data_IF_067526513704
#
_entry.id   IF_067526513704
#
_cell.length_a   1.000
_cell.length_b   1.000
_cell.length_c   1.000
_cell.angle_alpha   90.00
_cell.angle_beta   90.00
_cell.angle_gamma   90.00
#
_symmetry.space_group_name_H-M   'P 1'
#
loop_
_entity.id
_entity.type
_entity.pdbx_description
1 polymer ?
#
# COMPACT_ATOMS: atom_id res chain seq x y z
N UNK A 1 7.17 -10.11 25.59
CA UNK A 1 6.24 -9.11 24.95
C UNK A 1 6.24 -10.68 23.19
N UNK A 2 4.61 -10.96 23.27
CA UNK A 2 4.30 -11.64 22.16
C UNK A 2 5.23 -10.97 20.58
N UNK A 3 5.59 -11.74 19.48
CA UNK A 3 6.28 -11.18 18.88
C UNK A 3 5.19 -10.68 18.05
N UNK A 4 4.86 -9.66 17.02
CA UNK A 4 4.32 -9.29 16.47
C UNK A 4 4.65 -8.83 14.86
N UNK A 5 3.88 -9.11 13.79
CA UNK A 5 3.66 -8.68 12.61
C UNK A 5 2.17 -7.40 12.14
N UNK A 6 3.24 -5.95 11.92
CA UNK A 6 2.10 -4.99 11.76
C UNK A 6 2.19 -4.86 10.37
N UNK A 7 1.12 -5.06 10.20
CA UNK A 7 0.26 -4.89 7.98
C UNK A 7 -0.12 -3.84 7.91
N UNK A 8 0.23 -2.84 6.58
CA UNK A 8 -0.46 -1.55 6.66
C UNK A 8 -1.04 -1.54 5.10
N UNK A 9 -2.32 -0.73 5.25
CA UNK A 9 -2.34 -0.81 3.48
C UNK A 9 -1.69 0.63 3.25
N UNK A 10 -1.00 0.35 1.94
CA UNK A 10 -0.54 1.56 1.41
C UNK A 10 -1.10 2.69 0.75
N UNK A 11 -2.34 2.80 0.54
CA UNK A 11 -3.57 3.98 0.31
C UNK A 11 -3.70 4.85 1.56
N UNK A 12 -2.88 4.32 2.95
CA UNK A 12 -3.41 4.68 3.89
C UNK A 12 -2.50 6.15 4.06
N UNK A 13 -1.11 6.48 2.95
CA UNK A 13 -0.51 7.08 2.98
C UNK A 13 -0.78 7.91 1.90
N UNK A 14 -1.13 9.15 1.72
CA UNK A 14 -1.24 9.84 0.81
C UNK A 14 -0.38 11.20 -0.06
N UNK A 15 1.05 11.14 0.69
CA UNK A 15 1.79 12.00 0.37
C UNK A 15 3.03 11.66 0.47
N UNK A 16 4.20 12.06 -0.31
CA UNK A 16 5.69 12.04 0.14
C UNK A 16 5.82 12.72 1.15
N UNK A 17 6.99 12.24 2.46
CA UNK A 17 7.39 12.64 3.20
C UNK A 17 8.77 13.28 3.10
N UNK A 18 8.62 14.26 3.04
CA UNK A 18 10.26 15.74 2.77
C UNK A 18 11.15 15.66 3.82
N UNK A 19 12.36 15.34 4.17
CA UNK A 19 13.33 15.55 4.80
C UNK A 19 13.12 16.86 5.10
N UNK A 20 13.35 17.33 6.73
CA UNK A 20 12.91 18.85 7.28
C UNK A 20 11.71 19.01 8.31
N UNK A 21 11.61 20.21 8.73
CA UNK A 21 10.75 20.36 10.30
C UNK A 21 9.40 19.28 9.64
N UNK A 22 9.01 18.78 10.23
CA UNK A 22 7.63 17.96 10.64
C UNK A 22 6.72 18.75 10.98
N UNK A 23 5.79 19.41 10.39
CA UNK A 23 4.29 20.32 11.37
C UNK A 23 3.19 19.52 11.32
N UNK A 24 2.46 20.58 11.95
CA UNK A 24 0.79 19.58 12.25
C UNK A 24 0.41 19.61 10.11
N UNK A 25 0.87 20.56 9.69
CA UNK A 25 0.28 20.37 8.14
C UNK A 25 0.75 19.05 7.58
N UNK A 26 2.25 18.79 7.76
CA UNK A 26 2.97 17.50 6.99
C UNK A 26 2.37 16.42 7.60
N UNK A 27 1.62 16.28 8.64
CA UNK A 27 0.75 15.56 9.57
C UNK A 27 -0.63 14.92 8.76
N UNK A 28 -0.93 16.15 8.28
CA UNK A 28 -2.71 16.12 7.35
C UNK A 28 -2.36 15.32 5.88
N UNK A 29 -1.07 15.45 5.36
CA UNK A 29 -0.48 15.80 4.21
C UNK A 29 0.14 14.57 3.62
N UNK A 30 0.64 13.59 4.69
CA UNK A 30 1.35 12.25 4.49
C UNK A 30 0.29 11.38 4.94
N UNK A 31 -0.78 11.46 6.10
CA UNK A 31 -1.42 10.09 6.76
C UNK A 31 -2.66 11.03 7.30
N UNK A 32 -3.74 11.50 6.55
CA UNK A 32 -4.51 12.39 7.84
C UNK A 32 -5.61 11.42 8.33
N UNK A 33 -5.40 10.24 8.20
CA UNK A 33 -6.79 9.08 8.97
C UNK A 33 -6.24 9.05 10.51
N UNK A 34 -7.11 9.74 11.43
CA UNK A 34 -7.17 9.56 12.41
C UNK A 34 -6.89 8.08 13.20
N UNK A 35 -7.09 7.03 12.30
CA UNK A 35 -7.49 5.89 12.97
C UNK A 35 -6.32 4.94 14.13
N UNK A 36 -7.03 4.40 15.27
CA UNK A 36 -5.59 3.54 16.20
C UNK A 36 -5.41 2.29 15.12
N UNK A 37 -4.50 1.37 15.74
CA UNK A 37 -4.73 0.47 15.55
C UNK A 37 -5.20 -0.78 16.31
N UNK A 38 -5.52 -1.56 15.74
CA UNK A 38 -5.78 -3.32 16.41
C UNK A 38 -5.15 -4.07 16.54
N UNK A 39 -5.31 -5.61 16.85
CA UNK A 39 -4.58 -6.37 16.54
C UNK A 39 -5.56 -7.83 16.98
N UNK A 40 -5.54 -8.95 16.65
CA UNK A 40 -5.45 -10.43 16.85
C UNK A 40 -4.84 -11.38 16.37
N UNK A 41 -4.64 -11.90 17.43
CA UNK A 41 -3.48 -12.84 18.13
C UNK A 41 -4.29 -14.45 17.43
N UNK A 42 -2.45 -15.03 16.23
CA UNK A 42 -2.50 -15.92 15.84
C UNK A 42 -1.57 -16.93 15.88
N UNK A 43 -1.39 -18.25 15.32
CA UNK A 43 -0.31 -19.13 15.22
C UNK A 43 0.63 -18.17 14.04
N UNK A 44 1.47 -18.10 14.10
CA UNK A 44 2.98 -17.92 13.21
C UNK A 44 2.82 -18.28 11.65
N UNK A 45 2.15 -20.02 11.92
CA UNK A 45 2.08 -20.49 10.48
C UNK A 45 0.75 -19.71 10.10
N UNK A 46 -0.59 -19.15 10.45
CA UNK A 46 -1.08 -18.11 9.76
C UNK A 46 -0.85 -16.54 9.77
N UNK A 47 -0.37 -16.61 10.66
CA UNK A 47 0.53 -14.54 10.72
C UNK A 47 1.24 -14.71 9.69
N UNK A 48 2.46 -15.24 9.58
CA UNK A 48 3.35 -15.65 8.67
C UNK A 48 2.97 -15.23 7.12
N UNK A 49 1.35 -15.56 7.13
CA UNK A 49 1.10 -15.84 5.70
C UNK A 49 0.09 -14.39 5.36
N UNK A 50 -0.10 -13.44 6.42
CA UNK A 50 -1.20 -12.66 5.96
C UNK A 50 -0.63 -11.92 5.21
N UNK A 51 0.50 -10.83 4.86
CA UNK A 51 0.83 -10.00 3.63
C UNK A 51 0.54 -10.57 2.42
N UNK A 52 0.93 -11.99 2.09
CA UNK A 52 0.80 -12.46 0.79
C UNK A 52 -0.76 -12.82 0.63
N UNK A 53 -1.83 -13.43 1.04
CA UNK A 53 -2.83 -13.23 0.93
C UNK A 53 -3.59 -12.06 1.17
N UNK A 54 -3.23 -11.09 1.87
CA UNK A 54 -4.11 -9.64 1.74
C UNK A 54 -3.58 -9.18 -0.10
N UNK A 55 -2.44 -9.54 -0.15
CA UNK A 55 -1.76 -8.68 -1.57
C UNK A 55 -2.57 -9.52 -3.03
N UNK A 56 -2.72 -11.20 -2.60
CA UNK A 56 -4.11 -11.56 -3.75
C UNK A 56 -4.60 -11.04 -3.79
N UNK A 57 -5.43 -10.61 -3.38
CA UNK A 57 -6.88 -9.78 -2.90
C UNK A 57 -7.00 -8.55 -3.59
N UNK A 58 -5.76 -7.70 -3.16
CA UNK A 58 -5.67 -5.98 -3.72
C UNK A 58 -6.63 -5.38 -2.67
N UNK A 59 -6.35 -4.09 -2.29
CA UNK A 59 -6.48 -3.14 -1.63
C UNK A 59 -8.18 -2.87 -2.12
N UNK A 60 -8.40 -3.16 -2.83
CA UNK A 60 -9.77 -2.59 -3.90
C UNK A 60 -10.61 -4.08 -3.89
N UNK A 61 -12.03 -3.99 -4.38
CA UNK A 61 -13.25 -5.02 -4.63
C UNK A 61 -12.64 -5.87 -5.81
N UNK A 62 -12.52 -6.89 -5.41
CA UNK A 62 -12.17 -8.06 -6.42
C UNK A 62 -12.53 -7.54 -7.86
N UNK A 63 -11.77 -7.22 -8.80
CA UNK A 63 -11.65 -6.58 -10.15
C UNK A 63 -10.69 -6.53 -11.34
N UNK A 64 -10.45 -6.85 -12.22
CA UNK A 64 -9.18 -6.63 -13.18
C UNK A 64 -8.03 -7.27 -12.59
N UNK A 65 -7.90 -8.17 -12.27
CA UNK A 65 -6.28 -9.49 -12.47
C UNK A 65 -6.54 -9.75 -13.54
N UNK A 66 -5.62 -9.16 -14.20
CA UNK A 66 -5.49 -9.31 -15.88
C UNK A 66 -5.01 -8.39 -16.82
N UNK A 67 -3.53 -9.23 -17.53
CA UNK A 67 -2.57 -8.32 -18.52
C UNK A 67 -3.63 -8.04 -19.39
N UNK A 68 -4.52 -6.86 -19.63
CA UNK A 68 -4.59 -6.16 -20.30
C UNK A 68 -3.28 -5.04 -21.23
N UNK A 69 -3.81 -5.52 -22.41
CA UNK A 69 -2.82 -4.30 -23.11
C UNK A 69 -2.81 -2.71 -21.97
N UNK A 70 -1.81 -1.89 -21.92
CA UNK A 70 -1.31 -0.89 -20.58
C UNK A 70 -2.36 0.15 -21.28
N UNK A 71 -2.69 0.66 -22.54
CA UNK A 71 -3.31 1.47 -22.71
C UNK A 71 -5.09 1.28 -22.94
N UNK A 72 -5.27 -0.01 -23.09
CA UNK A 72 -6.26 -0.20 -22.85
C UNK A 72 -7.31 -0.54 -21.82
N UNK A 73 -5.91 -1.03 -20.56
CA UNK A 73 -5.96 -0.54 -19.03
C UNK A 73 -6.23 0.60 -18.73
N UNK A 74 -5.50 1.98 -19.25
CA UNK A 74 -5.99 2.92 -18.79
C UNK A 74 -7.21 3.32 -19.10
N UNK A 75 -8.20 3.26 -20.31
CA UNK A 75 -8.90 3.20 -20.64
C UNK A 75 -10.16 2.67 -20.12
N UNK A 76 -9.75 1.26 -19.35
CA UNK A 76 -10.81 0.58 -19.29
C UNK A 76 -10.84 0.73 -17.26
N UNK A 77 -9.85 1.34 -16.80
CA UNK A 77 -9.54 2.10 -15.63
C UNK A 77 -11.04 2.74 -15.18
N UNK A 78 -10.45 3.74 -16.28
CA UNK A 78 -10.90 5.38 -16.41
C UNK A 78 -12.63 5.39 -16.49
N UNK A 79 -13.05 4.53 -17.40
CA UNK A 79 -14.63 4.00 -17.63
C UNK A 79 -15.08 3.61 -16.21
N UNK A 80 -14.41 2.44 -15.85
CA UNK A 80 -14.67 1.82 -14.38
C UNK A 80 -15.18 3.03 -13.59
N UNK A 81 -14.25 3.62 -13.07
CA UNK A 81 -14.05 4.66 -12.14
C UNK A 81 -14.93 5.93 -12.40
N UNK A 82 -15.63 6.04 -14.05
CA UNK A 82 -16.23 7.34 -14.18
C UNK A 82 -17.90 6.47 -14.00
N UNK A 83 -17.86 5.34 -14.00
CA UNK A 83 -19.21 4.26 -13.94
C UNK A 83 -19.29 4.50 -12.21
N UNK A 84 -18.15 4.62 -11.29
CA UNK A 84 -18.47 4.72 -10.06
C UNK A 84 -18.51 3.44 -9.36
N UNK A 85 -17.63 2.39 -9.72
CA UNK A 85 -17.02 1.35 -9.53
C UNK A 85 -15.58 0.80 -9.94
N UNK A 86 -14.67 1.75 -10.06
CA UNK A 86 -13.14 1.98 -10.36
C UNK A 86 -12.69 2.68 -8.80
N UNK A 87 -11.27 2.04 -9.19
CA UNK A 87 -10.37 2.65 -8.02
C UNK A 87 -10.06 3.83 -8.91
N UNK A 88 -10.13 4.69 -8.03
CA UNK A 88 -9.53 6.22 -8.83
C UNK A 88 -8.22 6.25 -8.56
N UNK A 89 -7.46 5.44 -7.46
CA UNK A 89 -6.22 5.55 -7.44
C UNK A 89 -5.41 3.92 -8.68
N UNK A 90 -5.91 3.29 -8.96
CA UNK A 90 -5.55 2.10 -9.83
C UNK A 90 -5.49 2.93 -11.09
N UNK A 91 -6.81 3.88 -11.60
CA UNK A 91 -6.23 4.99 -12.84
C UNK A 91 -5.11 5.64 -12.61
N UNK A 92 -5.37 6.00 -11.49
CA UNK A 92 -3.89 7.23 -11.16
C UNK A 92 -2.20 6.01 -11.10
N UNK A 93 -2.44 5.36 -10.79
CA UNK A 93 -0.88 4.60 -10.81
C UNK A 93 -1.20 4.03 -12.43
N UNK A 94 -1.79 3.48 -12.86
CA UNK A 94 -1.86 3.16 -14.40
C UNK A 94 -1.42 4.45 -15.34
N UNK A 95 -1.86 5.47 -15.14
CA UNK A 95 -1.63 7.00 -15.99
C UNK A 95 -0.26 7.13 -15.73
N UNK A 96 0.52 6.92 -14.32
CA UNK A 96 1.94 7.20 -13.85
C UNK A 96 2.56 7.00 -14.65
N UNK A 97 2.44 5.07 -14.80
CA UNK A 97 3.30 4.40 -15.32
C UNK A 97 3.41 4.20 -16.59
N UNK A 98 2.34 4.86 -17.72
CA UNK A 98 2.41 4.94 -19.02
C UNK A 98 2.90 6.14 -19.61
N UNK A 99 2.74 7.31 -18.37
CA UNK A 99 3.37 8.66 -18.24
C UNK A 99 4.74 8.32 -18.52
N UNK A 100 5.17 7.77 -17.36
CA UNK A 100 7.15 7.73 -17.49
C UNK A 100 7.45 6.44 -18.54
N UNK A 101 7.01 5.30 -19.03
CA UNK A 101 7.18 4.60 -20.27
C UNK A 101 7.28 5.59 -21.61
N UNK A 102 6.10 6.54 -21.33
CA UNK A 102 6.12 7.20 -22.96
C UNK A 102 7.03 7.93 -23.10
N UNK A 103 7.81 8.47 -21.74
CA UNK A 103 8.94 9.54 -21.59
C UNK A 103 10.55 8.73 -22.04
N UNK A 104 10.44 7.71 -21.45
CA UNK A 104 11.64 6.73 -21.84
C UNK A 104 11.86 6.49 -22.84
N UNK A 105 10.58 6.37 -23.68
CA UNK A 105 10.81 5.86 -25.36
C UNK A 105 10.78 7.30 -26.14
N UNK A 106 10.94 8.35 -25.49
CA UNK A 106 11.29 9.28 -26.19
C UNK A 106 12.12 9.94 -26.17
N UNK A 107 13.22 9.18 -25.49
CA UNK A 107 14.53 9.77 -25.05
C UNK A 107 15.75 9.78 -26.14
N UNK A 108 15.60 8.98 -27.19
CA UNK A 108 16.12 8.89 -28.49
C UNK A 108 15.98 9.59 -29.86
N UNK A 109 14.73 10.15 -29.51
CA UNK A 109 14.64 11.43 -30.36
C UNK A 109 15.45 12.67 -30.57
N UNK A 110 15.94 13.17 -31.90
CA UNK A 110 16.78 14.01 -31.55
C UNK A 110 16.30 16.07 -32.14
N UNK A 111 14.84 15.76 -31.47
CA UNK A 111 13.66 16.87 -31.44
C UNK A 111 13.50 17.75 -30.71
N UNK A 112 14.39 17.32 -29.58
CA UNK A 112 13.21 17.61 -28.17
C UNK A 112 14.10 18.06 -27.29
N UNK A 113 14.13 19.21 -26.10
CA UNK A 113 15.11 19.34 -25.13
C UNK A 113 15.61 18.28 -24.42
N UNK A 114 16.66 18.29 -24.02
CA UNK A 114 16.91 16.80 -22.99
C UNK A 114 16.44 17.00 -21.99
N UNK A 115 14.96 16.08 -21.64
CA UNK A 115 14.36 16.09 -20.60
C UNK A 115 14.97 16.10 -18.67
N UNK A 116 16.18 16.06 -19.24
CA UNK A 116 17.39 15.78 -18.18
C UNK A 116 17.48 17.51 -17.75
N UNK A 117 16.96 18.15 -18.51
CA UNK A 117 17.44 19.59 -17.75
C UNK A 117 15.94 20.90 -17.92
N UNK A 118 14.95 19.98 -17.59
CA UNK A 118 13.51 20.39 -16.93
C UNK A 118 13.41 20.29 -15.55
N UNK A 119 12.23 21.04 -15.21
CA UNK A 119 11.68 20.76 -14.01
C UNK A 119 10.98 19.08 -13.96
N UNK A 120 10.97 18.18 -12.59
CA UNK A 120 10.06 17.58 -12.80
C UNK A 120 8.87 18.10 -12.92
N UNK A 121 8.00 17.39 -13.29
CA UNK A 121 6.55 17.18 -13.85
C UNK A 121 5.74 16.33 -14.55
N UNK A 122 4.49 16.76 -14.85
CA UNK A 122 3.60 15.41 -16.03
C UNK A 122 3.90 15.71 -17.38
N UNK A 123 3.70 15.11 -18.03
CA UNK A 123 4.20 14.60 -19.40
C UNK A 123 2.98 14.02 -19.79
N UNK A 124 1.76 14.81 -20.12
CA UNK A 124 0.38 14.24 -20.20
C UNK A 124 0.07 13.76 -21.65
N UNK A 125 0.04 12.35 -21.66
CA UNK A 125 -0.72 11.81 -22.80
C UNK A 125 -2.10 11.31 -23.00
N UNK A 126 -2.62 12.16 -23.78
CA UNK A 126 -4.20 12.29 -24.23
C UNK A 126 -4.14 11.91 -25.84
N UNK A 127 -5.69 12.09 -26.00
CA UNK A 127 -5.68 11.60 -27.51
C UNK A 127 -6.11 13.10 -28.22
N UNK A 128 -5.76 14.51 -27.61
CA UNK A 128 -5.32 15.98 -28.56
C UNK A 128 -3.92 15.83 -29.12
N UNK A 129 -3.50 16.51 -30.54
CA UNK A 129 -2.75 16.44 -31.32
C UNK A 129 -1.82 17.41 -30.19
N UNK A 130 -0.48 17.18 -30.41
CA UNK A 130 0.25 18.33 -29.30
C UNK A 130 1.09 18.25 -28.29
N UNK A 131 1.17 18.78 -27.37
CA UNK A 131 1.83 19.29 -25.81
C UNK A 131 0.48 19.25 -25.24
N UNK A 132 0.00 18.37 -24.19
CA UNK A 132 -1.28 18.83 -23.32
C UNK A 132 -0.87 19.99 -21.96
N UNK A 133 0.28 19.76 -21.87
CA UNK A 133 1.16 20.52 -20.81
C UNK A 133 1.17 22.13 -21.16
N UNK A 134 0.66 22.85 -20.24
CA UNK A 134 1.51 24.62 -20.04
C UNK A 134 2.94 24.69 -20.07
N UNK A 135 3.57 24.01 -19.56
CA UNK A 135 5.11 23.49 -18.96
C UNK A 135 5.72 22.44 -19.47
N UNK A 136 7.02 22.44 -20.31
CA UNK A 136 7.41 21.20 -20.50
C UNK A 136 8.41 20.54 -19.11
N UNK A 137 8.20 19.50 -19.28
CA UNK A 137 8.78 18.83 -18.00
C UNK A 137 9.92 17.46 -18.23
N UNK A 138 10.73 16.91 -17.33
CA UNK A 138 11.09 15.91 -17.13
C UNK A 138 10.07 15.27 -16.47
N UNK A 139 10.06 13.38 -17.10
CA UNK A 139 8.70 12.73 -16.65
C UNK A 139 9.04 12.77 -15.07
N UNK A 140 7.89 13.00 -13.99
CA UNK A 140 7.77 11.98 -12.88
C UNK A 140 8.30 10.50 -13.12
N UNK A 141 9.18 9.90 -12.13
CA UNK A 141 9.67 8.46 -12.28
C UNK A 141 8.37 7.77 -11.31
N UNK A 142 8.37 6.44 -12.10
CA UNK A 142 6.96 5.71 -11.31
C UNK A 142 7.97 4.54 -11.19
N UNK A 143 7.26 4.14 -10.09
CA UNK A 143 7.82 2.40 -9.22
C UNK A 143 5.93 2.19 -8.75
N UNK A 144 6.28 0.83 -9.00
CA UNK A 144 5.19 -0.55 -8.62
C UNK A 144 5.41 -0.08 -7.33
N UNK A 145 3.81 0.03 -6.72
CA UNK A 145 3.38 -0.23 -5.22
C UNK A 145 2.75 -1.25 -4.89
N UNK A 146 3.27 -1.56 -3.55
CA UNK A 146 2.47 -3.04 -3.14
C UNK A 146 0.90 -2.45 -2.56
N UNK A 147 -0.03 -3.11 -2.56
CA UNK A 147 -1.45 -2.65 -2.17
C UNK A 147 -1.08 -2.81 -0.69
N UNK A 148 -0.24 -3.59 0.06
CA UNK A 148 0.26 -3.88 1.58
C UNK A 148 1.50 -3.79 1.85
N UNK A 149 1.65 -3.24 2.74
CA UNK A 149 3.20 -3.14 3.41
C UNK A 149 3.44 -4.24 4.61
N UNK A 150 4.15 -5.08 5.32
CA UNK A 150 4.63 -5.37 6.35
C UNK A 150 5.98 -5.15 7.26
N UNK A 151 5.76 -5.11 8.32
CA UNK A 151 6.99 -5.05 9.21
C UNK A 151 6.57 -6.54 10.40
N UNK A 152 7.68 -7.22 10.66
CA UNK A 152 7.50 -8.25 11.33
C UNK A 152 8.97 -7.88 12.40
N UNK A 153 9.12 -8.48 13.62
CA UNK A 153 9.62 -8.60 14.38
C UNK A 153 10.18 -9.80 14.75
N UNK A 154 9.37 -11.09 14.25
CA UNK A 154 9.29 -12.36 14.70
C UNK A 154 10.57 -12.72 14.26
N UNK A 155 11.61 -14.19 14.86
CA UNK A 155 12.53 -13.95 14.68
C UNK A 155 12.28 -15.55 13.73
N UNK A 156 13.78 -15.72 12.93
CA UNK A 156 13.14 -16.54 11.48
C UNK A 156 13.39 -18.09 11.84
N UNK A 157 13.57 -18.71 13.47
CA UNK A 157 13.36 -19.98 13.51
C UNK A 157 11.84 -20.04 14.26
N UNK A 158 11.34 -19.33 14.19
CA UNK A 158 10.03 -18.89 15.30
C UNK A 158 8.98 -20.23 14.60
N UNK A 159 8.51 -21.35 15.87
CA UNK A 159 7.90 -22.27 15.25
C UNK A 159 6.45 -22.16 14.69
N UNK A 160 5.92 -22.53 13.74
CA UNK A 160 4.20 -21.77 13.13
C UNK A 160 3.25 -22.17 14.40
N UNK A 161 3.77 -22.93 15.64
CA UNK A 161 2.31 -22.67 16.40
C UNK A 161 2.72 -21.79 17.17
N UNK A 162 4.00 -21.28 17.36
CA UNK A 162 3.97 -19.48 18.68
C UNK A 162 3.07 -18.64 18.45
N UNK A 163 2.68 -18.13 19.16
CA UNK A 163 1.53 -16.86 18.87
C UNK A 163 2.31 -15.52 18.54
N UNK A 164 1.46 -14.80 17.49
CA UNK A 164 1.49 -13.27 17.18
C UNK A 164 0.19 -12.86 17.12
N UNK A 165 0.74 -11.13 17.32
CA UNK A 165 -0.21 -10.63 17.09
C UNK A 165 -0.44 -9.87 15.55
N UNK A 166 -0.97 -9.66 14.88
CA UNK A 166 -1.58 -9.13 13.58
C UNK A 166 -1.57 -8.07 13.87
N UNK A 167 -0.84 -6.73 13.61
CA UNK A 167 -1.30 -5.46 13.93
C UNK A 167 -2.01 -4.49 12.57
N UNK A 168 -3.32 -4.27 12.69
CA UNK A 168 -3.80 -3.62 11.47
C UNK A 168 -4.29 -2.38 12.02
N UNK A 169 -5.11 -1.71 10.76
CA UNK A 169 -6.20 -0.62 11.12
C UNK A 169 -7.62 -1.08 10.82
N UNK A 170 -8.53 -0.45 11.30
CA UNK A 170 -9.65 -0.99 11.46
C UNK A 170 -10.15 -1.49 10.03
N UNK A 171 -10.40 0.53 9.04
CA UNK A 171 -10.91 0.21 8.09
C UNK A 171 -10.81 -0.91 7.00
N UNK A 172 -9.78 -2.10 7.07
CA UNK A 172 -9.58 -2.91 6.33
C UNK A 172 -9.47 -4.62 7.09
N UNK A 173 -10.02 -4.15 8.56
CA UNK A 173 -10.17 -5.17 9.34
C UNK A 173 -10.96 -6.67 8.74
N UNK A 174 -12.17 -6.11 7.99
CA UNK A 174 -12.92 -7.38 7.35
C UNK A 174 -11.95 -8.70 6.27
N UNK A 175 -10.87 -7.77 5.86
CA UNK A 175 -9.97 -8.26 4.69
C UNK A 175 -9.28 -9.40 5.53
N UNK A 176 -8.56 -8.96 6.61
CA UNK A 176 -7.86 -9.83 8.16
C UNK A 176 -8.68 -10.51 8.39
N UNK A 177 -10.09 -10.49 8.84
CA UNK A 177 -10.35 -11.39 9.57
C UNK A 177 -10.93 -12.86 8.52
N UNK A 178 -11.36 -12.14 7.45
CA UNK A 178 -11.68 -13.17 6.44
C UNK A 178 -10.43 -14.20 5.81
N UNK A 179 -9.43 -13.65 5.77
CA UNK A 179 -7.96 -14.01 5.24
C UNK A 179 -7.58 -15.00 6.70
N UNK A 180 -7.76 -14.55 7.88
CA UNK A 180 -7.37 -15.63 9.42
C UNK A 180 -8.34 -16.72 8.88
N UNK A 181 -9.40 -16.65 8.54
CA UNK A 181 -10.48 -17.80 8.83
C UNK A 181 -10.05 -18.18 7.96
N UNK A 182 -9.82 -18.35 6.31
CA UNK A 182 -9.57 -18.77 5.30
C UNK A 182 -8.19 -20.02 5.39
N UNK A 183 -7.05 -18.95 5.87
CA UNK A 183 -5.63 -19.42 6.22
C UNK A 183 -6.18 -20.70 7.34
N UNK A 184 -6.93 -20.54 8.40
CA UNK A 184 -7.11 -21.79 9.05
C UNK A 184 -7.95 -22.58 8.50
N UNK A 185 -9.07 -22.72 7.42
CA UNK A 185 -9.51 -23.16 7.23
C UNK A 185 -8.51 -24.37 6.41
N UNK A 186 -7.91 -23.57 5.32
CA UNK A 186 -6.91 -24.11 4.27
C UNK A 186 -5.69 -25.41 5.47
N UNK A 187 -5.28 -24.54 6.49
CA UNK A 187 -4.13 -24.95 7.32
C UNK A 187 -4.73 -26.98 7.40
N UNK A 188 -6.17 -27.17 8.07
CA UNK A 188 -7.05 -28.47 8.20
C UNK A 188 -7.07 -28.85 6.77
N UNK A 189 -7.40 -28.26 5.88
CA UNK A 189 -7.28 -29.27 4.59
C UNK A 189 -6.58 -29.45 3.77
N UNK A 190 -5.18 -29.28 4.10
CA UNK A 190 -3.79 -29.22 3.18
C UNK A 190 -2.64 -29.53 4.24
N UNK A 191 -2.91 -29.36 5.61
CA UNK A 191 -2.11 -29.51 5.92
C UNK A 191 -0.54 -29.16 5.94
N UNK A 192 -1.22 -27.77 6.57
CA UNK A 192 0.19 -26.81 6.22
C UNK A 192 1.17 -27.14 7.61
N UNK A 193 1.03 -27.97 8.22
CA UNK A 193 1.99 -28.60 9.40
C UNK A 193 1.97 -27.51 10.60
N UNK A 194 0.53 -26.84 10.60
CA UNK A 194 0.46 -26.12 12.11
C UNK A 194 -0.56 -26.77 12.98
N UNK A 195 -0.56 -26.93 14.01
CA UNK A 195 -1.89 -27.46 14.88
C UNK A 195 -2.38 -26.77 15.30
N UNK A 196 -3.54 -25.98 14.55
CA UNK A 196 -4.42 -25.14 14.40
C UNK A 196 -5.99 -25.77 15.00
N UNK A 197 -6.43 -27.00 15.56
CA UNK A 197 -7.22 -27.82 15.38
C UNK A 197 -8.09 -27.66 16.68
N UNK A 198 -8.35 -26.22 17.66
CA UNK A 198 -8.66 -25.95 18.47
C UNK A 198 -8.67 -24.31 18.25
N UNK A 199 -8.45 -23.18 17.23
CA UNK A 199 -8.99 -22.25 17.26
C UNK A 199 -10.16 -21.87 16.32
N UNK A 200 -10.70 -21.08 17.25
CA UNK A 200 -11.87 -20.53 16.24
C UNK A 200 -12.02 -19.75 15.37
N UNK A 201 -12.93 -19.81 14.45
CA UNK A 201 -13.15 -18.36 13.76
C UNK A 201 -13.31 -16.88 14.78
N UNK A 202 -12.15 -16.28 14.04
CA UNK A 202 -11.97 -15.20 14.23
C UNK A 202 -13.01 -14.12 14.39
N UNK A 203 -13.38 -12.69 15.16
CA UNK A 203 -14.67 -11.74 14.24
C UNK A 203 -14.22 -10.64 14.54
N UNK A 204 -14.59 -9.46 14.21
CA UNK A 204 -13.90 -8.11 14.52
C UNK A 204 -14.36 -7.86 15.80
N UNK A 205 -15.72 -8.50 16.56
CA UNK A 205 -15.26 -8.44 18.08
C UNK A 205 -14.19 -8.36 18.57
N UNK A 206 -13.47 -9.64 17.87
CA UNK A 206 -11.69 -10.16 19.11
C UNK A 206 -11.06 -9.43 18.39
N UNK A 207 -10.77 -8.48 18.31
CA UNK A 207 -9.92 -7.26 17.68
C UNK A 207 -9.69 -6.55 18.89
N UNK A 208 -8.82 -6.36 19.59
CA UNK A 208 -8.61 -5.66 20.64
C UNK A 208 -7.58 -4.26 20.14
N UNK A 209 -7.85 -3.25 20.70
CA UNK A 209 -6.47 -1.87 20.51
C UNK A 209 -5.75 -2.20 21.05
N UNK A 210 -4.48 -1.67 20.24
CA UNK A 210 -2.66 -1.94 20.24
C UNK A 210 -2.52 -0.76 20.13
N UNK A 211 -1.60 -0.80 21.41
CA UNK A 211 -0.95 0.42 21.40
C UNK A 211 -1.79 2.17 22.09
N UNK A 212 -1.08 3.32 22.20
CA UNK A 212 -2.23 4.47 21.81
C UNK A 212 -1.80 5.51 20.72
N UNK A 213 -0.58 5.01 20.26
CA UNK A 213 -0.63 5.79 18.89
C UNK A 213 -1.46 5.94 17.34
N UNK A 214 -2.10 6.78 16.91
CA UNK A 214 -2.31 7.11 15.83
C UNK A 214 -1.80 6.88 14.26
N UNK A 215 -2.36 6.55 13.65
CA UNK A 215 -1.62 6.49 12.22
C UNK A 215 -1.15 7.40 12.13
N UNK A 216 -1.44 9.22 11.75
CA UNK A 216 -0.97 10.43 11.46
C UNK A 216 -0.11 11.04 12.61
N UNK A 217 -0.48 9.72 13.92
CA UNK A 217 1.11 10.72 14.74
C UNK A 217 2.21 9.96 14.25
N UNK A 218 2.52 8.76 13.71
CA UNK A 218 3.51 8.05 13.40
C UNK A 218 4.38 8.78 12.61
N UNK A 219 4.34 9.52 11.49
CA UNK A 219 5.31 10.21 10.81
C UNK A 219 6.22 11.03 11.64
N UNK A 220 5.21 11.77 12.26
CA UNK A 220 5.45 12.83 13.13
C UNK A 220 6.56 12.68 14.44
N UNK A 221 6.37 10.84 15.08
CA UNK A 221 6.92 10.42 15.40
C UNK A 221 8.65 10.01 14.89
N UNK A 222 8.58 9.68 13.96
CA UNK A 222 9.34 9.01 13.34
C UNK A 222 10.59 10.66 12.61
N UNK A 223 9.58 11.60 12.20
CA UNK A 223 10.68 12.82 11.78
C UNK A 223 11.66 13.54 13.06
N UNK A 224 10.62 13.32 14.44
CA UNK A 224 11.41 13.62 15.32
C UNK A 224 12.38 12.97 16.30
N UNK A 225 12.31 11.60 15.88
CA UNK A 225 13.47 10.53 15.97
C UNK A 225 14.74 10.43 15.21
N UNK A 226 14.43 11.30 13.47
CA UNK A 226 15.32 11.00 12.85
C UNK A 226 16.00 12.43 12.69
N UNK A 227 15.52 13.39 12.84
CA UNK A 227 15.39 14.99 12.21
C UNK A 227 16.11 15.88 13.27
N UNK A 228 15.83 15.50 14.75
CA UNK A 228 15.89 16.50 15.49
C UNK A 228 16.76 17.26 16.07
N UNK A 229 18.16 16.93 15.05
CA UNK A 229 19.39 17.19 14.99
C UNK A 229 19.62 18.66 13.38
N UNK A 230 18.62 18.98 13.26
CA UNK A 230 18.72 20.14 12.08
C UNK A 230 18.50 21.27 12.82
N UNK A 231 19.38 23.12 13.06
CA UNK A 231 18.89 23.84 13.52
C UNK A 231 17.91 24.59 12.34
N UNK A 232 16.83 25.25 12.65
CA UNK A 232 15.75 25.82 12.26
C UNK A 232 15.85 26.86 11.35
#
# INVERSE_FOLDING_TARGET
MIPSIIVSQSGSQRFDMFKGPFTRNDQYIVSPFTDSFFFLSVPFGIGGQILGELSKRGAGTSGVQGLVEEDVGVVAARAQAESGSGEIDKVWRLSRKTQWRHAQSREGGNTWPSWKKLTLGWVTTDTCPGHGDDTLHTPIPYFEQPDYVSHSNVPKDTSNNTQHDIIFLPFFSKDVVQVINELRVKSISQGLGFDVPQMRNVTLEDMQPYGNVKINEVFGIYARAMWSDQPA
#
